data_IF_870209511730
#
_entry.id   IF_870209511730
#
_cell.length_a   1.000
_cell.length_b   1.000
_cell.length_c   1.000
_cell.angle_alpha   90.00
_cell.angle_beta   90.00
_cell.angle_gamma   90.00
#
_symmetry.space_group_name_H-M   'P 1'
#
loop_
_entity.id
_entity.type
_entity.pdbx_description
1 polymer ?
#
# COMPACT_ATOMS: atom_id res chain seq x y z
N UNK A 1 -17.45 2.20 2.38
CA UNK A 1 -16.29 1.74 2.69
C UNK A 1 -14.87 2.46 1.55
N UNK A 2 -14.03 3.32 1.41
CA UNK A 2 -13.60 3.69 0.56
C UNK A 2 -12.05 3.50 1.41
N UNK A 3 -11.27 4.00 -0.42
CA UNK A 3 -9.70 3.92 0.05
C UNK A 3 -9.36 5.38 -0.83
N UNK A 4 -8.38 6.46 -0.64
CA UNK A 4 -7.96 6.97 -0.99
C UNK A 4 -6.13 6.39 -1.85
N UNK A 5 -5.71 7.35 -2.78
CA UNK A 5 -4.53 7.41 -3.50
C UNK A 5 -3.41 6.44 -2.51
N UNK A 6 -3.45 7.34 -1.30
CA UNK A 6 -2.05 7.00 -0.16
C UNK A 6 -2.48 5.94 0.06
N UNK A 7 -3.83 5.06 0.22
CA UNK A 7 -3.91 3.48 0.80
C UNK A 7 -4.80 4.08 2.15
N UNK A 8 -5.18 5.14 2.27
CA UNK A 8 -6.03 5.38 3.78
C UNK A 8 -7.62 4.66 3.41
N UNK A 9 -8.00 4.26 4.87
CA UNK A 9 -9.27 3.28 4.71
C UNK A 9 -9.94 3.93 5.77
N UNK A 10 -11.32 4.48 3.98
CA UNK A 10 -12.31 5.48 4.88
C UNK A 10 -14.27 4.21 5.45
N UNK A 11 -13.86 4.56 6.84
CA UNK A 11 -15.56 3.88 7.13
C UNK A 11 -16.12 5.00 7.07
N UNK A 12 -17.86 4.67 6.36
CA UNK A 12 -18.57 5.79 6.05
C UNK A 12 -19.46 5.22 6.51
N UNK A 13 -20.43 5.98 7.05
CA UNK A 13 -21.76 6.16 7.86
C UNK A 13 -22.66 7.11 7.30
N UNK A 14 -23.84 6.85 6.89
CA UNK A 14 -24.86 7.64 6.07
C UNK A 14 -25.97 7.81 6.32
N UNK A 15 -26.39 8.71 6.83
CA UNK A 15 -27.70 9.04 7.78
C UNK A 15 -28.23 10.12 7.39
N UNK A 16 -30.34 10.08 7.18
CA UNK A 16 -30.67 11.44 7.49
C UNK A 16 -30.93 12.04 8.33
N UNK A 17 -31.17 13.80 8.58
CA UNK A 17 -31.22 14.20 9.82
C UNK A 17 -32.81 13.75 10.39
N UNK A 18 -33.69 13.41 9.64
CA UNK A 18 -35.08 13.23 10.13
C UNK A 18 -35.03 11.80 10.99
N UNK A 19 -33.82 10.68 10.74
CA UNK A 19 -34.02 9.58 11.23
C UNK A 19 -33.70 9.58 12.85
N UNK A 20 -34.83 9.24 13.80
CA UNK A 20 -34.66 9.13 15.32
C UNK A 20 -33.55 8.64 15.74
N UNK A 21 -32.47 7.66 15.34
CA UNK A 21 -30.88 7.41 15.85
C UNK A 21 -30.15 7.78 15.24
N UNK A 22 -30.18 9.35 14.70
CA UNK A 22 -29.40 10.11 14.51
C UNK A 22 -27.83 10.19 15.26
N UNK A 23 -28.05 10.32 16.86
CA UNK A 23 -27.11 10.11 17.51
C UNK A 23 -26.33 9.08 17.59
N UNK A 24 -27.00 8.12 17.25
CA UNK A 24 -26.32 6.24 17.26
C UNK A 24 -25.64 6.09 16.17
N UNK A 25 -25.03 6.97 14.82
CA UNK A 25 -23.98 7.26 13.82
C UNK A 25 -22.58 7.03 14.04
N UNK A 26 -22.15 7.59 15.08
CA UNK A 26 -20.99 7.33 15.64
C UNK A 26 -20.76 6.22 15.83
N UNK A 27 -21.76 5.70 17.56
CA UNK A 27 -21.71 3.90 17.63
C UNK A 27 -21.43 3.06 16.40
N UNK A 28 -22.77 3.21 15.60
CA UNK A 28 -22.39 2.39 13.87
C UNK A 28 -20.87 2.40 13.11
N UNK A 29 -20.93 3.75 12.81
CA UNK A 29 -19.40 4.15 12.67
C UNK A 29 -18.29 3.04 12.69
N UNK A 30 -17.87 3.54 14.04
CA UNK A 30 -16.74 2.93 14.99
C UNK A 30 -17.31 1.35 15.24
N UNK A 31 -18.75 0.66 15.41
CA UNK A 31 -18.87 -1.16 15.07
C UNK A 31 -18.46 -1.42 14.16
N UNK A 32 -18.63 -0.44 13.08
CA UNK A 32 -18.17 -0.87 11.44
C UNK A 32 -16.52 -1.36 11.50
N UNK A 33 -15.57 -0.19 12.41
CA UNK A 33 -14.29 -0.34 12.30
C UNK A 33 -13.59 -1.77 13.40
N UNK A 34 -14.63 -1.52 14.14
CA UNK A 34 -14.22 -2.67 15.12
C UNK A 34 -14.46 -3.85 14.44
N UNK A 35 -15.33 -4.19 13.83
CA UNK A 35 -15.94 -5.40 13.04
C UNK A 35 -14.78 -5.63 11.74
N UNK A 36 -14.74 -4.48 10.96
CA UNK A 36 -13.46 -4.71 10.28
C UNK A 36 -12.08 -5.09 10.89
N UNK A 37 -11.41 -4.42 11.76
CA UNK A 37 -10.28 -4.70 12.41
C UNK A 37 -10.12 -6.28 12.95
N UNK A 38 -11.17 -6.92 13.49
CA UNK A 38 -11.54 -8.00 13.81
C UNK A 38 -11.20 -9.21 12.95
N UNK A 39 -11.48 -8.72 11.80
CA UNK A 39 -11.99 -9.64 10.35
C UNK A 39 -9.79 -9.54 9.53
N UNK A 40 -8.83 -8.71 10.43
CA UNK A 40 -7.83 -8.14 9.08
C UNK A 40 -7.31 -8.58 8.60
N UNK A 41 -6.94 -9.93 9.96
CA UNK A 41 -6.22 -11.33 9.21
C UNK A 41 -6.14 -11.83 8.27
N UNK A 42 -7.36 -11.67 7.79
CA UNK A 42 -7.29 -12.04 5.98
C UNK A 42 -7.30 -11.28 4.85
N UNK A 43 -6.15 -10.22 4.64
CA UNK A 43 -5.80 -9.52 4.05
C UNK A 43 -6.77 -9.91 2.40
N UNK A 44 -5.53 -11.16 1.90
CA UNK A 44 -6.54 -11.39 0.60
C UNK A 44 -8.10 -11.84 0.66
N UNK A 45 -8.37 -12.38 1.71
CA UNK A 45 -9.88 -12.33 1.29
C UNK A 45 -10.73 -10.76 1.07
N UNK A 46 -10.20 -10.14 2.00
CA UNK A 46 -10.16 -8.39 2.15
C UNK A 46 -10.06 -7.98 0.14
N UNK A 47 -8.82 -8.34 -0.23
CA UNK A 47 -8.61 -7.69 -1.59
C UNK A 47 -10.14 -8.57 -2.87
N UNK A 48 -9.76 -9.93 -2.24
CA UNK A 48 -10.83 -10.68 -3.28
C UNK A 48 -12.10 -10.05 -3.48
N UNK A 49 -12.84 -10.10 -2.15
CA UNK A 49 -13.77 -9.55 -1.79
C UNK A 49 -13.92 -8.19 -3.20
N UNK A 50 -13.13 -7.28 -2.82
CA UNK A 50 -12.82 -6.33 -3.98
C UNK A 50 -12.81 -6.18 -5.35
N UNK A 51 -12.02 -7.50 -5.22
CA UNK A 51 -11.69 -7.92 -6.91
C UNK A 51 -12.99 -8.45 -7.66
N UNK A 52 -13.73 -9.25 -6.93
CA UNK A 52 -15.22 -9.56 -7.22
C UNK A 52 -16.18 -8.30 -7.44
N UNK A 53 -16.13 -7.67 -6.30
CA UNK A 53 -17.10 -6.49 -6.92
C UNK A 53 -16.82 -5.72 -7.83
N UNK A 54 -15.35 -5.45 -8.62
CA UNK A 54 -14.61 -4.71 -9.41
C UNK A 54 -15.00 -5.25 -10.20
N UNK A 55 -14.63 -6.06 -10.91
CA UNK A 55 -15.22 -7.11 -12.11
C UNK A 55 -16.82 -7.24 -12.59
N UNK A 56 -17.89 -7.57 -11.63
CA UNK A 56 -18.85 -7.44 -11.22
C UNK A 56 -19.38 -6.31 -11.92
N UNK A 57 -18.81 -4.94 -11.41
CA UNK A 57 -19.64 -3.51 -11.33
C UNK A 57 -18.88 -2.89 -12.59
N UNK A 58 -17.64 -3.40 -13.00
CA UNK A 58 -17.03 -2.47 -13.85
C UNK A 58 -16.25 -3.50 -14.89
N UNK A 59 -16.32 -4.68 -15.07
CA UNK A 59 -15.87 -5.55 -15.62
C UNK A 59 -14.57 -5.14 -16.28
N UNK A 60 -13.90 -4.95 -15.13
CA UNK A 60 -11.94 -4.82 -14.98
C UNK A 60 -11.26 -5.22 -13.91
N UNK A 61 -10.70 -5.95 -13.49
CA UNK A 61 -9.81 -6.09 -12.50
C UNK A 61 -9.67 -4.87 -11.71
N UNK A 62 -9.41 -5.15 -9.93
CA UNK A 62 -9.32 -4.54 -9.20
C UNK A 62 -8.16 -3.38 -9.73
N UNK A 63 -7.15 -4.05 -10.02
CA UNK A 63 -5.77 -3.41 -10.16
C UNK A 63 -6.09 -2.20 -11.51
N UNK A 64 -6.31 -2.83 -12.17
CA UNK A 64 -7.01 -2.20 -13.74
C UNK A 64 -7.73 -0.99 -13.43
N UNK A 65 -8.77 -0.96 -12.04
CA UNK A 65 -9.62 -0.02 -11.54
C UNK A 65 -9.09 1.31 -11.43
N UNK A 66 -7.97 0.60 -10.25
CA UNK A 66 -7.24 1.69 -9.46
C UNK A 66 -6.46 2.56 -10.21
N UNK A 67 -5.74 1.50 -11.26
CA UNK A 67 -4.81 2.88 -12.04
C UNK A 67 -5.40 3.41 -12.54
N UNK A 68 -6.60 2.94 -13.19
CA UNK A 68 -7.69 4.42 -14.04
C UNK A 68 -8.13 5.51 -13.27
N UNK A 69 -8.62 4.90 -11.47
CA UNK A 69 -9.13 5.60 -11.23
C UNK A 69 -8.35 7.19 -10.79
N UNK A 70 -6.82 6.61 -10.20
CA UNK A 70 -6.45 7.22 -9.91
C UNK A 70 -4.92 7.42 -10.58
N UNK A 71 -4.92 7.40 -11.41
CA UNK A 71 -3.94 7.68 -12.52
C UNK A 71 -2.73 6.88 -12.06
N UNK A 72 -2.64 6.05 -11.77
CA UNK A 72 -1.28 5.59 -10.99
C UNK A 72 -0.89 4.26 -12.04
N UNK A 73 0.59 3.82 -12.10
CA UNK A 73 1.41 3.34 -12.52
C UNK A 73 0.70 1.80 -11.71
N UNK A 74 1.43 0.88 -12.81
CA UNK A 74 1.03 -0.63 -11.78
C UNK A 74 2.41 -1.02 -10.66
N UNK A 75 3.20 -0.07 -10.46
CA UNK A 75 3.90 0.04 -9.02
C UNK A 75 2.97 0.57 -8.00
N UNK A 76 2.92 2.03 -8.30
CA UNK A 76 2.14 3.00 -7.39
C UNK A 76 1.17 1.85 -6.96
N UNK A 77 0.27 1.27 -7.95
CA UNK A 77 -1.15 0.73 -7.41
C UNK A 77 -0.39 -0.59 -6.29
N UNK A 78 0.44 -1.04 -6.22
CA UNK A 78 1.55 -2.05 -5.63
C UNK A 78 1.86 -1.53 -4.58
N UNK A 79 2.23 -0.19 -4.26
CA UNK A 79 2.21 0.57 -3.27
C UNK A 79 1.41 1.02 -2.57
N UNK A 80 0.13 0.98 -2.99
CA UNK A 80 -1.64 1.82 -2.50
C UNK A 80 -1.99 0.32 -2.00
N UNK A 81 -1.40 -0.90 -2.54
CA UNK A 81 -1.71 -1.84 -1.74
C UNK A 81 -1.36 -2.46 -0.78
N UNK A 82 0.10 -2.21 -0.51
CA UNK A 82 0.83 -2.51 1.05
C UNK A 82 0.51 -1.27 1.90
N UNK A 83 0.17 -0.28 1.71
CA UNK A 83 -0.32 0.97 2.56
C UNK A 83 -1.36 0.28 2.78
N UNK A 84 -2.83 -0.11 2.19
CA UNK A 84 -3.93 -0.89 2.41
C UNK A 84 -3.72 -1.60 3.66
N UNK A 85 -2.69 -2.60 3.21
CA UNK A 85 -2.34 -3.84 4.37
C UNK A 85 -1.96 -3.37 5.35
N UNK A 86 -1.29 -2.33 5.84
CA UNK A 86 -0.73 -2.00 6.72
C UNK A 86 -1.95 -1.03 7.98
N UNK A 87 -2.68 -0.19 6.72
CA UNK A 87 -3.41 0.50 7.41
C UNK A 87 -4.58 -0.52 8.17
N UNK A 88 -4.90 -1.21 7.49
CA UNK A 88 -6.08 -2.58 7.57
C UNK A 88 -5.77 -3.39 8.70
N UNK A 89 -3.95 -3.51 8.78
CA UNK A 89 -3.65 -4.51 10.10
C UNK A 89 -3.42 -3.62 11.43
N UNK A 90 -2.84 -2.28 11.37
CA UNK A 90 -2.61 -1.36 12.83
C UNK A 90 -4.36 -0.61 13.01
N UNK A 91 -5.48 -0.99 12.00
CA UNK A 91 -6.61 -0.47 12.34
C UNK A 91 -6.67 1.37 12.14
N UNK A 92 -5.82 1.24 11.39
CA UNK A 92 -5.80 3.10 10.98
C UNK A 92 -6.85 3.50 10.04
N UNK A 93 -8.17 3.93 10.39
CA UNK A 93 -8.97 3.70 10.03
C UNK A 93 -9.25 5.45 9.91
N UNK A 94 -10.08 5.91 8.91
CA UNK A 94 -10.81 7.00 9.02
C UNK A 94 -12.41 6.85 9.00
N UNK A 95 -13.03 7.47 9.72
CA UNK A 95 -14.29 7.78 9.98
C UNK A 95 -15.12 8.56 9.63
N UNK A 96 -16.28 8.71 8.44
CA UNK A 96 -16.95 9.28 8.25
C UNK A 96 -18.22 9.34 8.53
N UNK A 97 -19.01 10.55 9.06
CA UNK A 97 -20.57 10.54 9.28
C UNK A 97 -21.24 11.42 8.03
N UNK A 98 -21.93 10.55 7.34
CA UNK A 98 -22.28 11.63 6.15
C UNK A 98 -23.86 11.94 6.03
N UNK A 99 -24.07 13.06 6.12
CA UNK A 99 -25.57 13.56 6.79
C UNK A 99 -26.19 14.75 5.53
N UNK A 100 -27.10 15.46 5.59
CA UNK A 100 -28.37 16.32 4.86
C UNK A 100 -28.01 17.55 5.71
N UNK A 101 -28.28 16.92 7.27
CA UNK A 101 -27.83 18.17 8.18
C UNK A 101 -27.39 17.72 9.43
N UNK A 102 -26.29 18.54 10.23
CA UNK A 102 -25.49 17.96 11.19
C UNK A 102 -26.36 18.90 12.34
N UNK A 103 -26.70 18.19 13.37
CA UNK A 103 -27.19 18.58 14.80
C UNK A 103 -25.95 19.44 15.52
N UNK A 104 -25.82 20.67 16.05
CA UNK A 104 -24.94 21.09 17.16
C UNK A 104 -24.29 20.04 17.84
N UNK A 105 -25.20 19.36 18.34
CA UNK A 105 -24.95 18.21 19.75
C UNK A 105 -23.64 17.07 18.96
N UNK A 106 -24.40 17.02 17.85
CA UNK A 106 -23.44 16.17 17.12
C UNK A 106 -22.18 16.45 16.51
N UNK A 107 -21.78 17.71 16.39
CA UNK A 107 -20.53 18.18 16.37
C UNK A 107 -20.12 18.49 17.62
N UNK A 108 -20.16 18.87 18.44
CA UNK A 108 -19.76 18.90 19.84
C UNK A 108 -19.34 17.30 19.77
N UNK A 109 -20.19 16.88 19.94
CA UNK A 109 -19.45 15.17 20.36
C UNK A 109 -18.24 14.78 19.35
N UNK A 110 -18.19 15.07 18.04
CA UNK A 110 -17.24 15.01 17.08
C UNK A 110 -15.72 14.90 17.39
N UNK A 111 -15.89 17.04 17.76
CA UNK A 111 -15.04 17.21 18.32
C UNK A 111 -14.53 17.16 19.62
N UNK A 112 -15.42 16.72 20.62
CA UNK A 112 -14.69 15.88 21.82
C UNK A 112 -14.14 14.43 21.65
N UNK A 113 -14.45 13.67 20.57
CA UNK A 113 -14.01 12.21 20.35
C UNK A 113 -12.68 12.84 19.90
N UNK A 114 -12.41 13.61 18.57
CA UNK A 114 -11.39 13.83 18.21
C UNK A 114 -10.17 14.70 18.91
N UNK A 115 -10.69 15.26 19.36
CA UNK A 115 -9.64 15.79 21.15
C UNK A 115 -9.30 14.65 21.94
N UNK A 116 -9.97 13.79 22.23
CA UNK A 116 -9.54 12.58 23.37
C UNK A 116 -9.20 11.39 22.78
N UNK A 117 -9.12 11.15 21.62
CA UNK A 117 -9.23 9.84 20.72
C UNK A 117 -7.77 9.35 19.96
N UNK A 118 -7.38 8.00 19.65
CA UNK A 118 -6.41 8.58 18.26
C UNK A 118 -6.83 8.51 17.02
N UNK A 119 -8.28 8.00 16.58
CA UNK A 119 -8.77 7.51 15.34
C UNK A 119 -9.51 9.04 15.27
N UNK A 120 -9.78 9.53 14.37
CA UNK A 120 -10.25 10.65 13.46
C UNK A 120 -11.59 10.45 12.87
N UNK A 121 -12.66 11.10 13.64
CA UNK A 121 -13.93 11.11 12.87
C UNK A 121 -14.12 12.52 12.32
N UNK A 122 -14.98 12.44 11.09
CA UNK A 122 -14.88 13.38 10.03
C UNK A 122 -16.63 13.98 9.97
N UNK A 123 -17.19 14.43 10.21
CA UNK A 123 -18.81 14.69 9.62
C UNK A 123 -18.91 15.82 8.61
N UNK A 124 -19.52 15.09 7.69
CA UNK A 124 -19.93 15.62 5.69
C UNK A 124 -21.28 15.60 6.41
N UNK A 125 -21.16 17.26 6.02
CA UNK A 125 -22.89 17.96 5.94
C UNK A 125 -23.05 18.24 4.30
N UNK A 126 -24.09 17.32 2.99
CA UNK A 126 -24.27 17.53 2.30
C UNK A 126 -25.45 18.71 2.24
N UNK A 127 -25.57 20.04 1.59
CA UNK A 127 -26.78 20.54 1.33
C UNK A 127 -27.00 20.64 -0.23
N UNK A 128 -28.37 20.10 -0.79
CA UNK A 128 -28.48 19.83 -1.58
C UNK A 128 -28.95 20.89 -2.37
N UNK A 129 -29.28 21.62 -3.45
CA UNK A 129 -29.96 23.05 -3.90
C UNK A 129 -30.08 21.88 -5.23
N UNK A 130 -31.49 22.69 -6.07
CA UNK A 130 -31.73 22.54 -7.65
C UNK A 130 -31.69 24.22 -8.20
N UNK A 131 -31.50 24.04 -9.09
CA UNK A 131 -31.61 24.95 -9.92
C UNK A 131 -32.17 25.18 -11.54
N UNK A 132 -32.88 25.63 -11.94
CA UNK A 132 -33.53 24.76 -13.48
C UNK A 132 -33.37 23.24 -13.39
N UNK A 133 -32.45 22.68 -14.43
CA UNK A 133 -32.18 21.14 -14.64
C UNK A 133 -30.80 21.12 -13.40
N UNK A 134 -30.34 21.82 -13.38
CA UNK A 134 -29.02 21.78 -12.16
C UNK A 134 -29.32 21.17 -10.77
N UNK A 135 -28.46 20.19 -10.32
CA UNK A 135 -28.25 19.89 -9.22
C UNK A 135 -27.41 20.45 -8.82
N UNK A 136 -26.98 20.67 -7.26
CA UNK A 136 -25.72 21.08 -6.56
C UNK A 136 -25.58 20.71 -5.30
N UNK A 137 -24.68 19.70 -5.30
CA UNK A 137 -24.63 19.20 -3.79
C UNK A 137 -22.81 20.38 -3.19
N UNK A 138 -23.29 20.82 -2.50
CA UNK A 138 -22.12 21.33 -1.37
C UNK A 138 -21.93 20.39 -0.12
N UNK A 139 -20.53 19.43 -0.02
CA UNK A 139 -20.29 19.24 1.02
C UNK A 139 -19.86 20.12 2.17
N UNK A 140 -19.93 20.25 2.96
CA UNK A 140 -19.37 20.68 4.41
C UNK A 140 -18.63 20.17 5.74
N UNK A 141 -17.22 20.22 5.62
CA UNK A 141 -16.42 19.13 6.15
C UNK A 141 -16.36 19.83 7.81
N UNK A 142 -16.77 19.00 8.89
CA UNK A 142 -16.23 19.06 10.93
C UNK A 142 -15.73 18.32 10.87
N UNK A 143 -14.89 18.58 11.99
CA UNK A 143 -14.01 17.74 12.71
C UNK A 143 -12.39 17.65 12.10
N UNK A 144 -12.57 18.80 11.53
CA UNK A 144 -10.69 18.82 10.62
C UNK A 144 -10.17 19.88 11.21
N UNK A 145 -10.94 20.41 12.47
CA UNK A 145 -10.46 21.68 12.75
C UNK A 145 -9.69 21.23 14.26
N UNK A 146 -9.81 19.83 14.92
CA UNK A 146 -9.03 19.46 15.90
C UNK A 146 -7.10 19.04 15.23
N UNK A 147 -6.68 20.11 15.90
CA UNK A 147 -5.38 19.71 15.68
C UNK A 147 -4.64 18.92 17.00
N UNK A 148 -4.49 17.60 16.62
CA UNK A 148 -3.88 16.27 17.98
C UNK A 148 -2.46 16.98 18.03
N UNK A 149 -1.81 17.35 19.01
CA UNK A 149 -0.64 17.46 19.84
C UNK A 149 -0.16 16.03 19.98
N UNK A 150 -0.85 15.08 19.52
CA UNK A 150 -0.01 13.50 19.63
C UNK A 150 0.80 13.81 18.65
N UNK A 151 2.44 13.34 18.82
CA UNK A 151 3.60 13.25 18.24
C UNK A 151 3.24 11.90 17.27
N UNK A 152 2.68 11.35 16.38
CA UNK A 152 2.40 10.75 15.64
C UNK A 152 2.55 11.48 14.38
N UNK A 153 3.59 10.89 14.07
CA UNK A 153 3.85 11.67 12.55
C UNK A 153 3.01 10.62 11.37
N UNK A 154 1.76 11.28 11.57
CA UNK A 154 0.77 11.40 10.44
C UNK A 154 1.68 11.34 8.87
N UNK A 155 1.87 10.71 7.96
CA UNK A 155 2.66 10.87 6.56
C UNK A 155 1.05 11.07 5.69
N UNK A 156 1.02 12.93 5.91
CA UNK A 156 -0.02 13.70 5.60
C UNK A 156 0.00 13.79 3.63
N UNK A 157 1.40 13.11 2.95
CA UNK A 157 1.43 13.51 2.01
C UNK A 157 2.41 12.45 1.49
N UNK A 158 1.69 12.21 0.07
CA UNK A 158 2.69 11.18 -0.67
C UNK A 158 4.18 11.87 -0.25
N UNK A 159 5.33 10.82 0.33
CA UNK A 159 6.41 10.99 0.46
C UNK A 159 7.43 10.72 -0.79
N UNK A 160 8.36 11.48 -1.88
CA UNK A 160 8.14 10.93 -2.86
C UNK A 160 9.65 10.49 -2.00
N UNK A 161 10.16 8.98 -2.17
CA UNK A 161 10.76 8.69 -1.44
C UNK A 161 12.38 8.88 -2.09
N UNK A 162 13.44 8.86 -1.68
CA UNK A 162 14.95 9.03 -2.64
C UNK A 162 15.49 8.46 -1.95
N UNK A 163 17.24 8.24 -2.01
CA UNK A 163 18.22 7.71 -1.14
C UNK A 163 18.61 8.15 0.29
N UNK A 164 18.63 9.41 0.21
CA UNK A 164 18.64 9.88 1.55
C UNK A 164 17.59 9.82 2.20
N UNK A 165 16.35 9.66 2.34
CA UNK A 165 15.13 9.76 2.77
C UNK A 165 15.03 8.24 3.81
N UNK A 166 15.07 7.35 2.47
CA UNK A 166 15.19 5.93 2.44
C UNK A 166 16.08 5.54 3.92
N UNK A 167 17.62 6.14 3.63
CA UNK A 167 18.50 5.25 4.59
C UNK A 167 18.20 5.81 5.90
N UNK A 168 17.59 7.10 6.01
CA UNK A 168 17.74 8.00 7.18
C UNK A 168 16.47 7.26 7.76
N UNK A 169 15.46 6.65 7.12
CA UNK A 169 14.36 5.82 7.92
C UNK A 169 15.11 4.43 8.29
N UNK A 170 15.69 3.99 7.56
CA UNK A 170 16.30 2.59 7.86
C UNK A 170 17.31 2.61 8.77
N UNK A 171 18.09 3.21 9.35
CA UNK A 171 18.98 3.58 9.77
C UNK A 171 17.74 4.02 11.20
N UNK A 172 17.29 4.78 11.46
CA UNK A 172 16.31 5.09 12.65
C UNK A 172 15.64 4.14 13.43
N UNK A 173 14.93 2.52 12.31
CA UNK A 173 14.48 1.95 12.42
C UNK A 173 15.02 0.65 13.44
N UNK A 174 15.70 0.73 12.26
CA UNK A 174 16.49 -1.37 11.87
C UNK A 174 17.90 -1.43 12.42
N UNK A 175 18.42 -2.14 13.36
CA UNK A 175 19.63 -2.87 13.86
C UNK A 175 20.86 -2.54 12.42
N UNK A 176 22.32 -2.18 13.15
CA UNK A 176 23.03 -2.10 12.50
C UNK A 176 23.49 -3.10 10.66
N UNK A 177 23.23 -4.79 11.79
CA UNK A 177 23.72 -5.71 10.86
C UNK A 177 22.74 -5.67 9.65
N UNK A 178 21.22 -5.13 9.79
CA UNK A 178 20.21 -5.26 8.57
C UNK A 178 20.28 -4.26 7.94
N UNK A 179 20.84 -2.84 8.04
CA UNK A 179 20.93 -2.11 7.27
C UNK A 179 22.40 -2.33 6.54
N UNK A 180 23.44 -3.09 7.21
CA UNK A 180 24.87 -3.07 6.29
C UNK A 180 24.42 -4.17 5.29
N UNK A 181 23.11 -4.91 5.28
CA UNK A 181 22.11 -5.98 4.39
C UNK A 181 21.87 -5.23 3.40
N UNK A 182 21.18 -4.68 3.61
CA UNK A 182 20.08 -3.88 2.89
C UNK A 182 21.39 -3.00 1.98
N UNK A 183 22.39 -2.17 2.52
CA UNK A 183 23.29 -1.52 1.65
C UNK A 183 23.72 -2.30 0.57
N UNK A 184 24.14 -3.83 1.09
CA UNK A 184 25.07 -4.77 -0.22
C UNK A 184 23.70 -4.71 -1.31
N UNK A 185 22.42 -4.73 -0.99
CA UNK A 185 21.31 -5.18 -1.92
C UNK A 185 21.37 -3.87 -2.84
N UNK A 186 21.17 -2.69 -2.54
CA UNK A 186 21.36 -1.41 -2.98
C UNK A 186 22.83 -1.28 -4.10
N UNK A 187 24.07 -1.21 -3.15
CA UNK A 187 25.07 -1.03 -4.15
C UNK A 187 24.94 -2.19 -4.99
N UNK A 188 24.89 -3.17 -5.04
CA UNK A 188 24.16 -4.18 -6.10
C UNK A 188 23.08 -3.47 -7.16
N UNK A 189 22.01 -3.15 -6.79
CA UNK A 189 21.45 -2.29 -7.51
C UNK A 189 22.00 -1.04 -8.05
N UNK A 190 23.06 -0.16 -7.66
CA UNK A 190 23.39 0.78 -8.09
C UNK A 190 24.61 0.24 -9.41
N UNK A 191 25.17 -0.90 -9.07
CA UNK A 191 26.42 -1.63 -10.12
C UNK A 191 25.38 -2.11 -11.22
N UNK A 192 24.11 -2.85 -10.90
CA UNK A 192 23.66 -3.94 -12.46
C UNK A 192 22.47 -3.42 -12.80
N UNK A 193 21.44 -2.63 -12.22
CA UNK A 193 20.24 -2.13 -12.83
C UNK A 193 20.30 -0.82 -13.41
N UNK A 194 19.63 -0.67 -14.53
CA UNK A 194 19.49 0.29 -15.52
C UNK A 194 18.79 1.35 -14.49
N UNK A 195 17.82 1.60 -13.90
CA UNK A 195 17.09 2.25 -13.40
C UNK A 195 16.54 2.02 -11.67
N UNK A 196 16.80 2.92 -10.81
CA UNK A 196 16.36 2.59 -9.40
C UNK A 196 15.15 3.64 -8.92
N UNK A 197 13.71 3.19 -8.80
CA UNK A 197 12.53 3.57 -8.71
C UNK A 197 12.62 3.73 -7.54
N UNK A 198 11.96 4.76 -6.70
CA UNK A 198 11.49 5.11 -5.25
C UNK A 198 10.04 5.21 -5.37
N UNK A 199 9.34 4.16 -4.05
CA UNK A 199 8.45 4.33 -3.82
C UNK A 199 7.62 5.64 -3.58
N UNK A 200 6.48 5.91 -3.77
CA UNK A 200 5.91 7.02 -3.29
C UNK A 200 4.57 6.83 -1.81
N UNK A 201 4.93 5.77 -1.11
CA UNK A 201 4.07 5.58 0.33
C UNK A 201 4.79 6.32 1.25
N UNK A 202 3.48 7.02 1.85
CA UNK A 202 3.58 7.81 2.97
C UNK A 202 3.65 7.09 4.66
N UNK A 203 3.57 5.70 4.32
CA UNK A 203 3.74 5.19 5.49
C UNK A 203 5.71 4.38 5.42
N UNK A 204 5.82 3.58 4.30
CA UNK A 204 7.12 3.13 3.92
C UNK A 204 7.33 3.60 2.72
N UNK A 205 8.81 3.55 2.21
CA UNK A 205 9.49 3.82 1.66
C UNK A 205 10.26 2.70 0.85
N UNK A 206 10.56 2.15 -0.37
CA UNK A 206 10.57 1.37 -0.82
C UNK A 206 11.84 1.84 -2.22
N UNK A 207 12.99 1.05 -2.49
CA UNK A 207 13.66 1.22 -3.51
C UNK A 207 13.70 0.14 -4.71
N UNK A 208 13.31 0.19 -5.81
CA UNK A 208 12.88 -0.86 -6.67
C UNK A 208 14.13 -0.91 -8.00
N UNK A 209 15.26 -1.59 -7.91
CA UNK A 209 15.91 -1.86 -9.27
C UNK A 209 15.32 -2.33 -10.49
N UNK A 210 15.29 -1.70 -11.39
CA UNK A 210 15.11 -2.13 -13.09
C UNK A 210 16.30 -2.76 -13.71
N UNK A 211 16.18 -3.66 -14.60
CA UNK A 211 16.81 -4.19 -15.51
C UNK A 211 16.20 -4.46 -17.12
N UNK A 212 16.45 -3.10 -17.61
CA UNK A 212 15.20 -3.16 -18.59
C UNK A 212 15.45 -4.42 -19.64
N UNK A 213 16.37 -5.18 -19.98
CA UNK A 213 16.58 -6.35 -20.57
C UNK A 213 16.08 -7.51 -20.35
N UNK A 214 15.80 -7.10 -18.83
CA UNK A 214 14.96 -8.28 -18.57
C UNK A 214 13.16 -8.25 -18.14
N UNK A 215 13.22 -6.82 -18.10
CA UNK A 215 11.70 -6.64 -17.61
C UNK A 215 11.54 -4.79 -17.67
N UNK A 216 10.40 -4.23 -18.12
CA UNK A 216 9.92 -3.06 -17.49
C UNK A 216 9.93 -2.68 -16.16
N UNK A 217 9.85 -3.87 -15.21
CA UNK A 217 9.47 -3.91 -14.18
C UNK A 217 10.21 -4.13 -12.83
N UNK A 218 10.59 -4.26 -11.78
CA UNK A 218 11.85 -4.60 -10.92
C UNK A 218 11.36 -5.87 -10.29
N UNK A 219 13.18 -6.22 -10.38
CA UNK A 219 12.83 -7.83 -10.03
C UNK A 219 12.62 -8.03 -8.43
N UNK A 220 12.69 -7.01 -7.90
CA UNK A 220 12.42 -7.01 -6.21
C UNK A 220 12.53 -5.63 -5.77
N UNK A 221 11.96 -5.50 -4.74
CA UNK A 221 12.07 -4.44 -3.91
C UNK A 221 12.19 -4.34 -2.43
N UNK A 222 12.91 -3.12 -2.31
CA UNK A 222 13.44 -3.90 -0.17
C UNK A 222 12.71 -2.02 -0.09
N UNK A 223 12.16 -2.61 1.39
CA UNK A 223 11.40 -1.60 2.07
C UNK A 223 12.27 -0.79 3.07
N UNK A 224 11.47 0.11 3.84
CA UNK A 224 12.30 0.43 4.86
C UNK A 224 12.09 -0.36 5.96
N UNK A 225 11.40 -0.73 6.04
CA UNK A 225 11.04 -2.03 7.49
C UNK A 225 12.12 -3.41 7.19
N UNK A 226 12.66 -3.63 6.35
CA UNK A 226 13.90 -4.66 5.70
C UNK A 226 13.13 -5.52 5.12
N UNK A 227 12.01 -5.69 4.77
CA UNK A 227 11.28 -6.50 3.91
C UNK A 227 11.75 -6.28 2.37
N UNK A 228 12.24 -7.79 1.93
CA UNK A 228 12.82 -7.73 0.34
C UNK A 228 12.10 -8.17 0.12
N UNK A 229 10.95 -8.03 -0.87
CA UNK A 229 9.99 -8.57 -1.84
C UNK A 229 10.65 -8.98 -3.30
N UNK A 230 10.41 -10.56 -3.35
CA UNK A 230 10.36 -10.79 -5.37
C UNK A 230 9.25 -10.31 -5.63
N UNK A 231 9.29 -10.12 -7.12
CA UNK A 231 8.06 -9.37 -7.77
C UNK A 231 7.93 -10.72 -8.69
N UNK A 232 8.00 -11.97 -8.10
CA UNK A 232 7.36 -12.72 -9.16
C UNK A 232 6.42 -12.68 -10.79
N UNK A 233 5.27 -12.32 -9.80
CA UNK A 233 4.11 -11.66 -10.47
C UNK A 233 4.21 -11.31 -11.62
N UNK A 234 4.97 -10.16 -11.33
CA UNK A 234 4.91 -9.16 -12.60
C UNK A 234 6.42 -9.20 -13.38
N UNK A 235 7.20 -10.57 -13.20
CA UNK A 235 8.26 -11.05 -14.62
C UNK A 235 7.08 -11.72 -15.01
N UNK A 236 6.43 -11.71 -16.28
CA UNK A 236 5.32 -12.04 -16.85
C UNK A 236 5.20 -11.36 -18.58
N UNK A 237 6.23 -10.57 -18.56
CA UNK A 237 5.90 -9.61 -20.08
C UNK A 237 6.09 -10.28 -21.10
N UNK A 238 7.18 -11.65 -21.43
CA UNK A 238 7.30 -12.07 -22.93
C UNK A 238 7.47 -13.95 -22.10
N UNK A 239 8.11 -14.65 -22.30
CA UNK A 239 8.30 -15.97 -22.52
C UNK A 239 9.72 -16.10 -21.70
N UNK A 240 10.93 -15.32 -22.58
CA UNK A 240 12.04 -14.90 -21.62
C UNK A 240 11.83 -14.33 -20.18
N UNK A 241 11.07 -13.37 -19.94
CA UNK A 241 10.98 -13.01 -18.84
C UNK A 241 10.42 -14.49 -17.68
N UNK A 242 9.43 -14.47 -18.23
CA UNK A 242 8.84 -16.07 -17.51
C UNK A 242 9.91 -16.91 -17.00
N UNK A 243 10.95 -17.08 -17.72
CA UNK A 243 11.94 -18.27 -18.27
C UNK A 243 12.93 -17.77 -17.10
N UNK A 244 13.21 -16.24 -16.68
CA UNK A 244 14.04 -15.88 -16.38
C UNK A 244 13.35 -15.66 -14.78
N UNK A 245 12.24 -15.36 -14.52
CA UNK A 245 11.41 -15.20 -13.00
C UNK A 245 11.63 -17.36 -12.37
N UNK A 246 10.90 -17.82 -13.51
CA UNK A 246 11.18 -19.44 -12.55
C UNK A 246 12.86 -19.74 -12.31
N UNK A 247 14.04 -19.59 -13.21
CA UNK A 247 15.22 -19.86 -12.78
C UNK A 247 15.23 -18.82 -11.33
N UNK A 248 14.75 -17.84 -11.36
CA UNK A 248 15.25 -16.54 -10.07
C UNK A 248 14.45 -17.57 -8.97
N UNK A 249 13.50 -17.84 -9.00
CA UNK A 249 13.06 -18.94 -8.23
C UNK A 249 13.33 -20.00 -7.45
N UNK A 250 13.79 -20.89 -8.63
CA UNK A 250 14.59 -22.01 -8.81
C UNK A 250 15.61 -22.28 -7.61
N UNK A 251 16.35 -21.10 -8.20
CA UNK A 251 18.05 -20.68 -7.37
C UNK A 251 17.44 -20.25 -5.57
N UNK A 252 16.52 -19.11 -5.73
CA UNK A 252 16.13 -18.49 -4.37
C UNK A 252 15.90 -19.74 -3.63
N UNK A 253 14.69 -20.52 -3.58
CA UNK A 253 14.31 -22.00 -2.95
C UNK A 253 15.24 -22.80 -2.03
N UNK A 254 16.77 -22.85 -2.95
CA UNK A 254 18.02 -23.38 -2.10
C UNK A 254 17.98 -23.48 -1.05
N UNK A 255 17.79 -21.81 -0.49
CA UNK A 255 17.88 -20.87 0.56
C UNK A 255 16.70 -21.00 1.21
N UNK A 256 16.60 -22.09 2.27
CA UNK A 256 15.59 -22.75 3.20
C UNK A 256 14.74 -21.46 3.79
N UNK A 257 15.77 -20.50 4.69
CA UNK A 257 15.44 -19.89 5.70
C UNK A 257 14.62 -18.46 4.89
N UNK A 258 14.56 -18.27 3.30
CA UNK A 258 13.77 -17.41 2.62
C UNK A 258 12.17 -17.87 2.53
N UNK A 259 12.34 -19.31 2.70
CA UNK A 259 10.46 -19.56 3.13
C UNK A 259 9.56 -19.48 1.32
N UNK A 260 10.28 -19.18 0.80
CA UNK A 260 9.47 -19.23 -1.00
C UNK A 260 8.53 -20.37 -0.95
N UNK A 261 7.20 -19.93 -1.12
CA UNK A 261 6.24 -21.04 -1.49
C UNK A 261 6.15 -21.58 -2.58
N UNK A 262 5.58 -22.72 -2.88
CA UNK A 262 5.50 -23.86 -4.18
C UNK A 262 4.63 -22.80 -5.44
N UNK A 263 3.95 -22.25 -5.21
CA UNK A 263 3.15 -21.24 -5.75
C UNK A 263 3.00 -19.88 -5.87
N UNK A 264 4.86 -19.12 -5.73
CA UNK A 264 5.54 -17.71 -5.27
C UNK A 264 5.39 -17.35 -7.15
N UNK A 265 5.45 -17.94 -8.06
CA UNK A 265 5.00 -17.50 -9.67
C UNK A 265 3.89 -16.62 -9.39
N UNK A 266 2.84 -16.79 -8.89
CA UNK A 266 1.41 -16.28 -8.89
C UNK A 266 1.48 -14.77 -7.87
N UNK A 267 2.60 -14.81 -6.88
CA UNK A 267 2.59 -13.65 -5.90
C UNK A 267 3.65 -13.39 -5.90
N UNK A 268 3.92 -11.86 -5.44
CA UNK A 268 5.00 -11.02 -4.91
C UNK A 268 5.86 -11.48 -3.73
N UNK A 269 6.48 -11.97 -3.23
CA UNK A 269 7.31 -12.63 -1.71
C UNK A 269 7.82 -11.80 -1.26
N UNK A 270 7.07 -11.36 0.32
CA UNK A 270 7.79 -10.41 1.27
C UNK A 270 8.23 -11.48 1.55
N UNK A 271 9.90 -11.19 1.99
CA UNK A 271 10.60 -11.64 3.15
C UNK A 271 11.12 -10.77 4.17
N UNK A 272 10.70 -11.16 5.52
CA UNK A 272 11.43 -10.36 6.54
C UNK A 272 13.26 -9.94 6.33
N UNK A 273 13.50 -9.23 6.79
CA UNK A 273 15.12 -8.90 7.26
C UNK A 273 15.89 -9.78 7.88
N UNK A 274 14.87 -10.85 8.95
CA UNK A 274 15.49 -11.73 10.01
C UNK A 274 16.15 -12.63 8.88
N UNK A 275 15.39 -13.61 7.79
CA UNK A 275 15.25 -14.33 7.05
C UNK A 275 16.31 -14.44 5.85
N UNK A 276 16.50 -13.13 5.44
CA UNK A 276 17.59 -12.85 4.31
C UNK A 276 19.01 -12.21 4.81
N UNK A 277 19.10 -11.79 5.65
CA UNK A 277 19.75 -10.60 5.38
C UNK A 277 21.61 -11.70 6.05
N UNK A 278 21.66 -12.85 6.63
CA UNK A 278 22.66 -13.40 6.39
C UNK A 278 23.02 -13.97 5.08
N UNK A 279 22.41 -13.95 4.80
CA UNK A 279 22.17 -14.13 3.28
C UNK A 279 22.65 -13.33 1.63
N UNK A 280 22.24 -12.63 2.10
CA UNK A 280 22.59 -11.37 1.44
C UNK A 280 23.75 -11.22 0.47
N UNK A 281 24.87 -12.28 0.63
CA UNK A 281 25.96 -12.31 -0.71
C UNK A 281 25.44 -13.48 -1.86
N UNK A 282 25.11 -14.35 -0.66
CA UNK A 282 24.12 -15.46 -1.35
C UNK A 282 23.05 -15.01 -2.75
N UNK A 283 22.28 -13.96 -2.22
CA UNK A 283 20.87 -14.00 -2.88
C UNK A 283 21.50 -12.17 -4.07
N UNK A 284 22.68 -11.76 -3.62
CA UNK A 284 23.33 -10.83 -4.54
C UNK A 284 24.01 -11.61 -5.92
N UNK A 285 25.10 -12.87 -5.31
CA UNK A 285 25.23 -13.54 -6.21
C UNK A 285 24.44 -13.87 -7.04
N UNK A 286 22.99 -14.59 -6.81
CA UNK A 286 22.25 -15.23 -7.77
C UNK A 286 21.69 -14.00 -8.74
N UNK A 287 21.27 -12.77 -8.04
CA UNK A 287 21.01 -11.77 -8.81
C UNK A 287 21.82 -11.40 -9.62
N UNK A 288 23.13 -11.43 -9.50
CA UNK A 288 24.02 -11.02 -10.65
C UNK A 288 23.83 -12.46 -11.52
N UNK A 289 23.75 -13.66 -11.48
CA UNK A 289 23.62 -14.18 -12.30
C UNK A 289 22.37 -14.61 -13.59
N UNK A 290 21.39 -13.90 -12.87
CA UNK A 290 20.54 -13.98 -13.05
C UNK A 290 19.98 -12.43 -14.36
N UNK A 291 20.92 -11.36 -13.92
CA UNK A 291 21.22 -10.36 -15.12
C UNK A 291 22.20 -10.34 -16.04
N UNK A 292 23.03 -11.40 -15.63
CA UNK A 292 24.19 -11.88 -16.60
C UNK A 292 23.25 -12.99 -17.56
N UNK A 293 22.33 -13.36 -17.50
CA UNK A 293 22.07 -13.93 -18.43
C UNK A 293 20.87 -13.46 -19.02
N UNK A 294 20.42 -12.92 -18.60
CA UNK A 294 19.05 -11.81 -19.47
C UNK A 294 19.76 -10.99 -19.91
N UNK A 295 20.89 -10.57 -19.92
CA UNK A 295 21.76 -9.41 -20.97
C UNK A 295 22.64 -10.93 -22.30
N UNK A 296 22.53 -11.72 -22.19
CA UNK A 296 23.33 -12.95 -23.18
C UNK A 296 22.47 -13.06 -23.84
N UNK A 297 21.14 -13.17 -23.65
CA UNK A 297 19.87 -13.98 -24.51
C UNK A 297 19.62 -12.92 -25.40
N UNK A 298 19.66 -11.62 -25.36
CA UNK A 298 19.93 -10.49 -26.02
C UNK A 298 20.76 -10.31 -28.06
N UNK A 299 21.90 -10.93 -27.26
CA UNK A 299 22.87 -11.27 -28.61
C UNK A 299 22.92 -12.01 -29.65
N UNK A 300 22.02 -12.98 -29.62
CA UNK A 300 21.67 -14.35 -30.14
C UNK A 300 20.39 -14.42 -31.11
N UNK A 301 19.90 -12.53 -31.61
CA UNK A 301 19.10 -12.71 -32.39
C UNK A 301 19.59 -11.17 -33.55
#
# INVERSE_FOLDING_TARGET
>A
LGIDQDGNIYIIETKLYKNPDKRLVVAQVLDYGASLWKNTNDFEGFMTFFEKESNKKFQLSLNQRLMNFFQLSEEEVFDLRENIKINLGDGNYKFIVLMDRLSAQLRDLIVFINQNSQFDIYAVELEYYTYQEYEIIIPKLYGAEVKKDINIQRPSKRKKWNEALFFDEVNNKLDRKYVEAIQKLYDFSKQYADEITWGTGSVQGSFNPKVRKISQRSLFSVFTDGTLQINFEWLNDNDETKRIRTLLGEELMKIKDLAIPPNYLKHCIGIPIENWYQHVDEITSILMDIVKQGRVSHLSH
#
